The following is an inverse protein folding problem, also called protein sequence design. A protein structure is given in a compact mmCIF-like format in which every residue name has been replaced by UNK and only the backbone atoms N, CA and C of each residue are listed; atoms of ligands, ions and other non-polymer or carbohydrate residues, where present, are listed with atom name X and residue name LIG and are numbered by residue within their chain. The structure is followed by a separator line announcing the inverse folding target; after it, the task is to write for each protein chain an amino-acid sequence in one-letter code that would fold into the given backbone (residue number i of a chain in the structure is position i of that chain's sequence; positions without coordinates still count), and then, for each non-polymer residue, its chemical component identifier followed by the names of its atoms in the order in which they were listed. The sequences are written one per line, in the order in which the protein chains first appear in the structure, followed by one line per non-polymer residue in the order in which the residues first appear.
data_IF_225572823127
#
_entry.id   IF_225572823127
#
_cell.length_a   1.000
_cell.length_b   1.000
_cell.length_c   1.000
_cell.angle_alpha   90.00
_cell.angle_beta   90.00
_cell.angle_gamma   90.00
#
_symmetry.space_group_name_H-M   'P 1'
#
loop_
_entity.id
_entity.type
_entity.pdbx_description
1 polymer ?
#
# COMPACT_ATOMS: atom_id res chain seq x y z
N UNK A 1 8.72 -0.90 14.83
CA UNK A 1 8.91 -2.17 14.05
C UNK A 1 10.37 -2.84 14.38
N UNK A 2 10.63 -4.07 13.94
CA UNK A 2 12.09 -4.36 13.76
C UNK A 2 12.26 -4.47 12.21
N UNK A 3 12.67 -3.95 11.20
CA UNK A 3 12.92 -5.12 9.96
C UNK A 3 13.60 -5.83 9.91
N UNK A 4 12.98 -6.82 9.05
CA UNK A 4 13.23 -8.49 9.08
C UNK A 4 14.14 -8.72 7.67
N UNK A 5 13.63 -8.10 6.64
CA UNK A 5 13.88 -8.22 5.37
C UNK A 5 13.95 -7.62 4.22
N UNK A 6 14.10 -7.40 3.15
CA UNK A 6 14.26 -6.73 1.56
C UNK A 6 14.49 -7.82 0.47
N UNK A 7 13.23 -7.80 -0.45
CA UNK A 7 14.06 -9.03 -1.32
C UNK A 7 12.90 -8.05 -2.58
N UNK A 8 13.01 -8.45 -4.09
CA UNK A 8 12.48 -8.06 -4.90
C UNK A 8 11.60 -8.96 -5.64
N UNK A 9 10.79 -8.10 -6.21
CA UNK A 9 9.74 -9.57 -6.78
C UNK A 9 9.70 -9.91 -8.50
N UNK A 10 9.14 -10.94 -8.70
CA UNK A 10 9.10 -10.61 -9.94
C UNK A 10 9.09 -9.46 -11.03
N UNK A 11 8.42 -8.33 -10.46
CA UNK A 11 7.92 -7.38 -11.64
C UNK A 11 9.17 -6.06 -11.13
N UNK A 12 10.33 -6.65 -10.33
CA UNK A 12 11.16 -5.55 -9.99
C UNK A 12 11.00 -4.66 -8.58
N UNK A 13 9.91 -4.98 -8.63
CA UNK A 13 9.48 -4.13 -7.34
C UNK A 13 10.24 -4.27 -5.61
N UNK A 14 10.42 -3.73 -5.06
CA UNK A 14 10.80 -3.53 -3.97
C UNK A 14 10.08 -4.04 -3.04
N UNK A 15 10.57 -4.69 -1.85
CA UNK A 15 9.48 -5.10 -0.87
C UNK A 15 10.57 -5.26 0.32
N UNK A 16 10.19 -4.85 1.82
CA UNK A 16 10.48 -4.83 2.84
C UNK A 16 9.46 -5.14 4.23
N UNK A 17 10.09 -6.02 4.61
CA UNK A 17 9.08 -6.39 6.04
C UNK A 17 9.60 -6.31 7.26
N UNK A 18 8.27 -5.45 7.86
CA UNK A 18 8.84 -5.28 9.69
C UNK A 18 7.72 -6.01 10.39
N UNK A 19 8.30 -6.21 11.35
CA UNK A 19 7.34 -6.88 12.44
C UNK A 19 7.86 -6.24 13.64
N UNK A 20 6.65 -6.32 14.70
CA UNK A 20 5.92 -5.47 15.53
C UNK A 20 5.95 -6.74 16.92
N UNK A 21 5.17 -6.10 17.72
CA UNK A 21 5.03 -7.50 18.56
C UNK A 21 3.83 -8.56 18.17
N UNK A 22 3.98 -9.69 18.54
CA UNK A 22 3.16 -10.75 18.49
C UNK A 22 1.73 -10.43 18.09
N UNK A 23 0.98 -10.59 16.72
CA UNK A 23 -0.48 -10.57 16.46
C UNK A 23 -0.57 -11.18 15.37
N UNK A 24 -1.95 -11.50 14.92
CA UNK A 24 -2.03 -11.62 13.35
C UNK A 24 -2.49 -11.09 12.03
N UNK A 25 -2.51 -9.85 12.57
CA UNK A 25 -2.65 -8.91 11.26
C UNK A 25 -1.41 -8.35 10.62
N UNK A 26 -1.46 -8.62 9.21
CA UNK A 26 -1.09 -8.10 8.38
C UNK A 26 -1.50 -6.92 7.66
N UNK A 27 -0.37 -5.99 7.28
CA UNK A 27 -0.83 -4.86 6.88
C UNK A 27 0.10 -4.51 5.64
N UNK A 28 -0.23 -3.86 4.69
CA UNK A 28 0.16 -3.51 3.36
C UNK A 28 0.64 -2.06 3.19
N UNK A 29 1.92 -1.74 2.76
CA UNK A 29 1.69 -0.61 2.52
C UNK A 29 2.45 -0.28 1.20
N UNK A 30 2.38 0.65 0.49
CA UNK A 30 2.15 0.78 -0.99
C UNK A 30 2.76 2.34 -1.44
N UNK A 31 3.92 2.57 -2.10
CA UNK A 31 4.44 3.74 -2.46
C UNK A 31 4.67 3.45 -3.60
N UNK A 32 5.26 5.02 -4.45
CA UNK A 32 5.56 5.13 -5.74
C UNK A 32 7.08 5.12 -5.30
N UNK A 33 7.93 5.44 -6.03
CA UNK A 33 9.52 5.17 -5.62
C UNK A 33 9.91 6.96 -5.43
N UNK A 34 9.71 7.73 -6.09
CA UNK A 34 9.67 9.09 -5.36
C UNK A 34 8.97 9.73 -4.01
N UNK A 35 8.35 8.78 -3.66
CA UNK A 35 8.00 8.65 -2.18
C UNK A 35 7.95 8.01 -0.90
N UNK A 36 9.23 6.79 -1.48
CA UNK A 36 9.48 5.60 -0.52
C UNK A 36 10.50 6.18 0.00
N UNK A 37 10.46 7.27 -0.01
CA UNK A 37 12.73 7.66 0.77
C UNK A 37 12.31 7.36 2.39
N UNK A 38 11.60 7.96 2.65
CA UNK A 38 10.90 8.53 4.09
C UNK A 38 10.38 7.53 5.15
N UNK A 39 9.67 6.32 4.41
CA UNK A 39 8.71 5.48 5.17
C UNK A 39 9.30 4.45 5.86
N UNK A 40 10.67 3.99 5.76
CA UNK A 40 11.65 2.87 6.57
C UNK A 40 11.78 3.65 7.33
N UNK A 41 11.92 4.43 8.08
CA UNK A 41 12.40 4.85 9.35
C UNK A 41 10.95 5.27 10.19
N UNK A 42 9.97 5.71 9.41
CA UNK A 42 8.61 6.03 9.81
C UNK A 42 8.02 4.21 10.24
N UNK A 43 8.79 3.18 9.98
CA UNK A 43 7.91 2.23 9.95
C UNK A 43 8.59 1.17 10.99
N UNK A 44 9.88 2.13 11.34
CA UNK A 44 11.03 1.26 12.24
C UNK A 44 10.59 1.89 13.82
N UNK A 45 9.95 3.19 13.50
CA UNK A 45 9.68 3.76 14.84
C UNK A 45 8.12 3.47 15.05
N UNK A 46 7.44 2.71 14.14
CA UNK A 46 6.03 2.10 14.78
C UNK A 46 5.95 0.98 16.31
N UNK A 47 5.59 1.61 17.03
CA UNK A 47 5.11 0.51 18.03
C UNK A 47 3.62 -0.59 17.64
N UNK A 48 3.18 -1.52 17.41
CA UNK A 48 2.33 -2.21 16.91
C UNK A 48 2.67 -3.45 17.02
N UNK A 49 1.53 -4.23 16.92
CA UNK A 49 1.08 -5.62 16.81
C UNK A 49 1.80 -6.30 15.25
N UNK A 50 1.83 -7.74 15.10
CA UNK A 50 1.79 -7.89 13.68
C UNK A 50 2.75 -7.38 12.79
N UNK A 51 2.72 -7.74 11.24
CA UNK A 51 3.50 -7.32 10.67
C UNK A 51 3.18 -5.93 9.41
N UNK A 52 4.06 -5.04 8.61
CA UNK A 52 3.66 -4.39 8.09
C UNK A 52 4.19 -4.72 6.84
N UNK A 53 4.11 -5.15 5.37
CA UNK A 53 5.16 -5.15 4.51
C UNK A 53 5.06 -3.89 3.69
N UNK A 54 6.15 -3.35 2.93
CA UNK A 54 6.23 -1.74 2.57
C UNK A 54 6.75 -2.78 0.95
N UNK A 55 5.72 -2.76 -0.06
CA UNK A 55 6.26 -2.19 -1.41
C UNK A 55 6.41 -1.02 -2.11
N UNK A 56 7.66 -0.95 -2.53
CA UNK A 56 7.74 0.21 -3.57
C UNK A 56 7.65 -0.30 -4.73
N UNK A 57 7.12 0.35 -5.77
CA UNK A 57 6.18 -0.20 -7.15
C UNK A 57 5.94 0.82 -7.93
N UNK A 58 6.24 0.37 -9.55
CA UNK A 58 5.78 1.62 -10.29
C UNK A 58 4.48 0.74 -11.00
N UNK A 59 3.21 1.60 -11.79
CA UNK A 59 1.96 0.84 -11.94
C UNK A 59 1.67 0.12 -11.45
N UNK A 60 0.41 -0.83 -11.38
CA UNK A 60 -0.59 -1.43 -10.57
C UNK A 60 -0.65 -2.99 -10.14
N UNK A 61 0.14 -3.24 -11.44
CA UNK A 61 -0.12 -4.80 -11.70
C UNK A 61 1.04 -5.30 -10.46
N UNK A 62 2.08 -5.18 -10.00
CA UNK A 62 2.83 -5.00 -8.99
C UNK A 62 2.41 -5.03 -7.70
N UNK A 63 1.31 -3.91 -7.75
CA UNK A 63 0.62 -3.71 -6.39
C UNK A 63 -0.60 -5.03 -6.11
N UNK A 64 -1.30 -5.42 -7.22
CA UNK A 64 -2.49 -6.15 -7.58
C UNK A 64 -1.55 -7.52 -6.96
N UNK A 65 -0.62 -7.96 -7.83
CA UNK A 65 0.01 -9.25 -7.28
C UNK A 65 0.29 -9.48 -5.93
N UNK A 66 0.88 -8.12 -4.96
CA UNK A 66 0.92 -8.47 -3.70
C UNK A 66 -0.09 -8.54 -2.71
N UNK A 67 -0.91 -7.54 -3.53
CA UNK A 67 -2.43 -8.03 -2.65
C UNK A 67 -2.70 -9.52 -2.32
N UNK A 68 -2.64 -9.63 -3.46
CA UNK A 68 -2.93 -10.96 -3.79
C UNK A 68 -2.19 -12.35 -2.73
N UNK A 69 -0.77 -12.05 -2.81
CA UNK A 69 -0.13 -12.94 -2.36
C UNK A 69 -0.35 -13.00 -0.45
N UNK A 70 0.05 -11.73 -0.25
CA UNK A 70 -0.27 -11.07 1.24
C UNK A 70 -0.97 -11.46 2.06
N UNK A 71 -2.79 -11.07 1.17
CA UNK A 71 -3.65 -11.05 1.87
C UNK A 71 -3.60 -10.03 2.55
N UNK A 72 -3.55 -8.80 2.97
CA UNK A 72 -3.17 -7.98 4.03
C UNK A 72 -4.80 -7.52 4.45
N UNK A 73 -5.03 -7.46 5.65
CA UNK A 73 -5.86 -6.67 6.44
C UNK A 73 -6.59 -5.29 5.48
N UNK A 74 -5.60 -5.01 5.44
CA UNK A 74 -5.83 -3.70 4.52
C UNK A 74 -4.18 -2.79 4.07
N UNK A 75 -4.56 -1.56 3.06
CA UNK A 75 -3.29 -0.90 2.20
C UNK A 75 -3.83 0.46 2.63
N UNK A 76 -2.53 0.92 2.95
CA UNK A 76 -1.81 1.95 3.57
C UNK A 76 -1.00 2.46 2.08
N UNK A 77 -2.29 3.72 1.11
CA UNK A 77 -1.39 4.35 -0.18
C UNK A 77 -0.58 5.72 -0.04
N UNK A 78 0.32 5.49 -0.20
CA UNK A 78 1.26 6.65 -0.01
C UNK A 78 1.32 7.58 -1.27
N UNK A 79 0.43 8.78 -1.27
CA UNK A 79 0.28 9.78 -2.35
C UNK A 79 0.33 11.08 -1.95
N UNK A 80 1.30 12.20 -2.99
CA UNK A 80 1.55 13.54 -2.70
C UNK A 80 0.45 13.93 -1.08
N UNK A 81 -0.76 13.56 -1.33
CA UNK A 81 -1.55 14.36 -0.44
C UNK A 81 -2.22 13.22 0.13
N UNK A 82 -3.13 13.37 1.63
CA UNK A 82 -4.17 12.37 1.77
C UNK A 82 -5.67 12.56 0.65
N UNK A 83 -6.42 11.27 0.98
CA UNK A 83 -7.69 11.41 -0.06
C UNK A 83 -8.48 10.64 0.64
N UNK A 84 -9.98 10.79 0.76
CA UNK A 84 -10.77 10.75 1.24
C UNK A 84 -11.37 9.43 0.88
N UNK A 85 -11.52 9.82 -0.90
CA UNK A 85 -11.83 8.66 -1.52
C UNK A 85 -12.02 8.87 -2.87
N UNK A 86 -12.05 8.39 -4.06
CA UNK A 86 -11.68 8.32 -5.51
C UNK A 86 -12.79 7.73 -6.13
N UNK A 87 -12.68 8.24 -7.96
CA UNK A 87 -13.57 8.25 -8.68
C UNK A 87 -13.28 6.83 -9.57
N UNK A 88 -13.91 5.86 -9.81
CA UNK A 88 -13.58 4.97 -11.31
C UNK A 88 -12.54 5.40 -12.01
N UNK A 89 -11.58 4.66 -12.06
CA UNK A 89 -10.34 5.23 -13.43
C UNK A 89 -10.06 4.14 -14.00
N UNK A 90 -9.97 4.67 -16.01
CA UNK A 90 -9.47 3.76 -16.38
C UNK A 90 -7.58 3.92 -16.86
N UNK A 91 -7.31 2.92 -16.74
CA UNK A 91 -5.76 2.95 -16.52
C UNK A 91 -5.54 2.51 -18.13
N UNK A 92 -4.51 3.21 -18.97
CA UNK A 92 -4.11 2.88 -20.14
C UNK A 92 -3.80 1.77 -19.99
N UNK A 93 -4.19 0.46 -21.42
CA UNK A 93 -3.17 -0.62 -21.26
C UNK A 93 -1.76 -0.43 -22.23
N UNK A 94 -0.71 -1.27 -21.94
CA UNK A 94 0.16 -0.62 -22.06
C UNK A 94 0.91 -2.33 -21.57
N UNK A 95 2.17 -2.76 -22.43
CA UNK A 95 3.39 -4.11 -22.44
C UNK A 95 4.24 -3.03 -21.50
N UNK A 96 4.74 -3.58 -20.46
CA UNK A 96 6.19 -2.90 -19.24
C UNK A 96 6.89 -4.15 -19.81
N UNK A 97 8.40 -3.85 -19.97
CA UNK A 97 9.35 -4.72 -20.08
C UNK A 97 10.56 -3.61 -18.75
N UNK A 98 10.56 -4.61 -17.64
CA UNK A 98 11.34 -4.30 -16.75
C UNK A 98 12.76 -5.04 -17.07
N UNK A 99 13.94 -4.46 -16.16
CA UNK A 99 15.24 -4.64 -16.72
C UNK A 99 15.26 -6.17 -15.96
N UNK A 100 14.92 -6.74 -15.31
CA UNK A 100 14.68 -7.96 -13.93
C UNK A 100 14.12 -8.96 -14.41
N UNK A 101 12.81 -8.88 -14.99
CA UNK A 101 11.56 -9.64 -14.93
C UNK A 101 11.31 -10.03 -16.50
N UNK A 102 9.65 -10.98 -16.80
CA UNK A 102 9.17 -11.25 -17.16
C UNK A 102 8.13 -9.97 -17.93
N UNK A 103 7.99 -9.66 -19.15
CA UNK A 103 7.07 -8.39 -19.47
C UNK A 103 5.58 -8.59 -19.32
N UNK A 104 4.93 -7.84 -18.39
CA UNK A 104 3.59 -7.62 -18.09
C UNK A 104 2.61 -6.85 -18.75
N UNK A 105 1.11 -7.22 -19.10
CA UNK A 105 0.36 -5.86 -19.44
C UNK A 105 0.30 -5.44 -17.95
N UNK A 106 -0.04 -3.84 -18.29
CA UNK A 106 -0.51 -3.15 -17.47
C UNK A 106 -1.97 -2.42 -17.70
N UNK A 107 -2.51 -1.95 -16.73
CA UNK A 107 -3.93 -1.36 -17.35
C UNK A 107 -5.12 -2.31 -17.07
N UNK A 108 -6.57 -1.30 -17.36
CA UNK A 108 -7.93 -1.82 -17.08
C UNK A 108 -8.68 -0.63 -16.31
N UNK A 109 -9.66 -1.35 -16.31
CA UNK A 109 -11.17 -0.70 -15.63
C UNK A 109 -10.61 -0.35 -14.06
N UNK A 110 -10.78 -0.26 -13.24
CA UNK A 110 -11.00 -0.19 -11.67
C UNK A 110 -12.18 0.89 -11.31
N UNK A 111 -12.80 0.70 -10.32
CA UNK A 111 -14.09 0.77 -9.35
C UNK A 111 -13.44 2.51 -8.59
N UNK A 112 -14.90 2.74 -8.39
CA UNK A 112 -14.21 4.06 -7.21
C UNK A 112 -14.41 2.97 -5.83
N UNK A 113 -13.61 4.42 -5.21
CA UNK A 113 -13.49 3.46 -4.44
C UNK A 113 -13.49 4.41 -2.97
N UNK A 114 -13.80 3.91 -1.85
CA UNK A 114 -13.47 4.88 -0.26
C UNK A 114 -12.87 4.55 1.11
N UNK A 115 -12.06 5.47 1.32
CA UNK A 115 -10.75 5.27 2.71
C UNK A 115 -11.49 4.84 3.76
N UNK A 116 -11.27 3.80 4.04
CA UNK A 116 -11.66 2.93 5.41
C UNK A 116 -11.67 3.36 6.88
N UNK A 117 -10.34 4.40 6.80
CA UNK A 117 -10.27 5.34 7.82
C UNK A 117 -11.25 6.69 8.21
N UNK A 118 -12.08 7.00 7.41
CA UNK A 118 -12.68 7.78 7.45
C UNK A 118 -12.00 9.09 7.67
N UNK A 119 -10.94 9.60 6.88
CA UNK A 119 -10.03 10.21 7.12
C UNK A 119 -10.22 11.51 6.54
N UNK A 120 -10.04 12.64 6.95
CA UNK A 120 -10.49 13.99 6.53
C UNK A 120 -9.86 14.38 5.40
N UNK A 121 -9.98 13.96 4.56
CA UNK A 121 -9.11 14.64 2.85
C UNK A 121 -10.65 14.99 1.91
N UNK A 122 -10.39 15.56 0.74
CA UNK A 122 -10.55 15.52 -0.45
C UNK A 122 -11.19 14.75 -1.16
N UNK A 123 -11.87 14.12 -1.99
CA UNK A 123 -12.29 13.16 -3.09
C UNK A 123 -10.94 13.59 -3.97
N UNK A 124 -10.16 12.47 -4.63
CA UNK A 124 -9.08 12.81 -5.57
C UNK A 124 -9.02 11.16 -6.15
N UNK A 125 -8.64 11.54 -7.17
CA UNK A 125 -7.81 10.54 -8.55
C UNK A 125 -7.40 9.81 -8.01
N UNK A 126 -6.79 8.42 -7.66
CA UNK A 126 -6.07 7.45 -7.42
C UNK A 126 -5.68 5.97 -8.25
N UNK A 127 -5.19 5.72 -8.57
CA UNK A 127 -5.26 4.12 -9.44
C UNK A 127 -4.77 3.18 -8.69
N UNK A 128 -3.49 3.35 -8.02
CA UNK A 128 -3.21 2.29 -6.55
C UNK A 128 -4.52 2.23 -5.56
N UNK A 129 -5.34 2.83 -5.48
CA UNK A 129 -6.53 2.75 -4.66
C UNK A 129 -7.77 2.28 -4.93
N UNK A 130 -8.13 2.68 -6.34
CA UNK A 130 -9.19 2.03 -7.01
C UNK A 130 -8.84 0.32 -7.36
N UNK A 131 -7.78 0.16 -7.38
CA UNK A 131 -6.77 -1.01 -7.95
C UNK A 131 -7.05 -1.84 -6.42
N UNK A 132 -6.76 -1.53 -5.41
CA UNK A 132 -6.95 -1.76 -4.20
C UNK A 132 -8.66 -2.04 -4.00
N UNK A 133 -9.13 -1.21 -4.31
CA UNK A 133 -10.61 -1.33 -3.92
C UNK A 133 -11.64 -2.48 -5.02
N UNK A 134 -10.75 -2.99 -6.28
CA UNK A 134 -11.32 -3.86 -7.52
C UNK A 134 -11.26 -5.33 -6.39
N UNK A 135 -10.37 -5.27 -5.77
CA UNK A 135 -10.30 -6.51 -4.90
C UNK A 135 -11.12 -6.87 -3.57
N UNK A 136 -11.74 -5.75 -3.20
CA UNK A 136 -12.13 -5.64 -1.90
C UNK A 136 -11.38 -5.35 -0.73
N UNK A 137 -10.01 -4.70 -1.03
CA UNK A 137 -8.87 -4.62 0.29
C UNK A 137 -9.11 -3.38 0.99
N UNK A 138 -9.30 -3.25 1.77
CA UNK A 138 -9.55 -1.69 2.92
C UNK A 138 -8.24 -1.40 2.16
N UNK A 139 -8.87 -0.03 1.70
CA UNK A 139 -8.03 0.96 1.37
C UNK A 139 -7.61 2.59 2.16
N UNK A 140 -6.37 2.77 2.31
CA UNK A 140 -6.42 4.30 3.05
C UNK A 140 -5.38 4.99 2.61
N UNK A 141 -5.50 6.20 1.66
CA UNK A 141 -4.59 6.60 1.41
C UNK A 141 -3.96 8.10 2.06
N UNK A 142 -2.95 8.41 2.30
CA UNK A 142 -2.43 9.40 2.65
C UNK A 142 -0.70 10.13 2.41
N UNK A 143 -0.39 11.32 3.07
CA UNK A 143 1.07 11.49 2.57
C UNK A 143 2.42 10.69 3.09
N UNK A 144 3.75 11.12 2.59
CA UNK A 144 4.34 10.22 2.97
C UNK A 144 4.99 10.88 4.21
N UNK A 145 4.44 11.89 5.06
CA UNK A 145 4.83 12.46 6.65
C UNK A 145 3.81 11.85 7.45
N UNK A 146 2.78 11.64 6.89
CA UNK A 146 1.69 10.58 7.66
C UNK A 146 1.69 9.29 8.11
N UNK A 147 2.24 8.82 7.48
CA UNK A 147 2.34 7.45 7.18
C UNK A 147 2.31 6.56 8.76
N UNK A 148 3.16 6.97 9.61
CA UNK A 148 3.08 6.41 10.75
C UNK A 148 2.14 6.86 11.57
N UNK A 149 1.56 7.95 11.79
CA UNK A 149 0.56 8.14 12.69
C UNK A 149 -0.76 8.06 12.00
N UNK A 150 -1.08 7.35 10.39
CA UNK A 150 -2.24 6.98 10.16
C UNK A 150 -2.16 5.61 10.28
N UNK A 151 -1.19 4.83 10.31
CA UNK A 151 -0.88 3.57 10.38
C UNK A 151 -1.16 3.10 11.71
N UNK A 152 -0.70 3.92 12.80
CA UNK A 152 -0.95 3.57 13.95
C UNK A 152 -2.78 4.08 14.67
N UNK A 153 -3.30 5.00 13.80
CA UNK A 153 -4.52 5.48 14.08
C UNK A 153 -5.63 4.25 13.64
N UNK A 154 -5.23 3.37 12.59
CA UNK A 154 -5.81 2.15 12.01
C UNK A 154 -5.26 0.68 12.69
N UNK A 155 -4.45 0.50 13.12
CA UNK A 155 -3.83 -0.08 13.96
C UNK A 155 -5.36 -0.11 15.51
N UNK A 156 -5.24 0.81 15.70
CA UNK A 156 -6.19 1.18 17.09
C UNK A 156 -7.39 0.93 17.03
N UNK A 157 -7.79 1.49 16.26
CA UNK A 157 -9.18 1.16 15.48
C UNK A 157 -9.40 -0.67 15.39
N UNK A 158 -8.54 -1.57 15.20
CA UNK A 158 -8.52 -2.37 15.02
C UNK A 158 -8.38 -3.53 16.25
N UNK A 159 -9.39 -4.45 16.21
CA UNK A 159 -9.13 -5.40 17.27
C UNK A 159 -8.09 -6.52 17.54
N UNK A 160 -7.31 -6.13 18.44
CA UNK A 160 -5.76 -6.11 18.85
C UNK A 160 -4.85 -5.99 17.71
N UNK A 161 -4.96 -4.82 16.97
CA UNK A 161 -3.89 -3.91 16.25
C UNK A 161 -2.51 -3.80 17.07
N UNK A 162 -2.78 -2.95 18.24
CA UNK A 162 -1.70 -2.63 19.01
C UNK A 162 -2.04 -3.19 20.64
#
# INVERSE_FOLDING_TARGET
MEHKRTWTDVYGSAHASFEGRAGGHRWLLAAPPELAAGIPSQLAALDGKGRVDLLVHDGLTPLLAALRELEPRGVLIVAPRALASGPAVTVPERRVEDAGGAGYREGGEFPAWQGALGVAGEPGENGAASAAASLAVPVVVTAPDHVQVTLEAWMDLTPHGR
#
